data_IF_488806036338
#
_entry.id   IF_488806036338
#
_cell.length_a   1.000
_cell.length_b   1.000
_cell.length_c   1.000
_cell.angle_alpha   90.00
_cell.angle_beta   90.00
_cell.angle_gamma   90.00
#
_symmetry.space_group_name_H-M   'P 1'
#
loop_
_entity.id
_entity.type
_entity.pdbx_description
1 polymer ?
#
# COMPACT_ATOMS: atom_id res chain seq x y z
N UNK A 1 -2.83 -19.48 14.96
CA UNK A 1 -2.81 -19.07 13.88
C UNK A 1 -3.72 -17.98 13.65
N UNK A 2 -3.20 -16.46 13.41
CA UNK A 2 -4.36 -15.70 13.13
C UNK A 2 -4.87 -15.77 11.68
N UNK A 3 -6.54 -15.25 11.47
CA UNK A 3 -6.45 -15.56 10.49
C UNK A 3 -6.10 -14.35 9.24
N UNK A 4 -5.69 -14.82 8.39
CA UNK A 4 -5.21 -13.41 7.03
C UNK A 4 -5.93 -13.12 7.27
N UNK A 5 -5.51 -11.47 6.77
CA UNK A 5 -5.91 -10.13 6.70
C UNK A 5 -6.60 -10.60 4.92
N UNK A 6 -7.37 -10.35 4.39
CA UNK A 6 -7.87 -10.21 3.42
C UNK A 6 -8.09 -9.30 2.57
N UNK A 7 -7.03 -8.91 1.72
CA UNK A 7 -6.94 -7.22 0.23
C UNK A 7 -7.51 -8.26 -0.58
N UNK A 8 -8.22 -6.78 -1.39
CA UNK A 8 -8.77 -7.10 -2.45
C UNK A 8 -8.35 -5.69 -3.13
N UNK A 9 -7.94 -6.18 -4.92
CA UNK A 9 -7.51 -4.84 -6.09
C UNK A 9 -9.21 -4.96 -6.81
N UNK A 10 -9.59 -4.17 -6.93
CA UNK A 10 -10.02 -3.62 -8.23
C UNK A 10 -8.61 -3.01 -9.21
N UNK A 11 -8.87 -3.72 -9.79
CA UNK A 11 -7.53 -3.66 -10.97
C UNK A 11 -8.07 -2.13 -12.23
N UNK A 12 -9.43 -1.74 -11.85
CA UNK A 12 -9.29 -1.05 -13.28
C UNK A 12 -9.36 0.44 -12.47
N UNK A 13 -9.12 0.39 -11.38
CA UNK A 13 -9.36 2.39 -10.71
C UNK A 13 -8.41 2.08 -9.39
N UNK A 14 -8.09 0.52 -9.12
CA UNK A 14 -6.57 0.17 -8.16
C UNK A 14 -7.50 0.89 -6.62
N UNK A 15 -8.56 0.23 -6.38
CA UNK A 15 -9.27 0.14 -5.02
C UNK A 15 -9.01 -0.95 -4.33
N UNK A 16 -8.73 -0.32 -3.19
CA UNK A 16 -8.45 -1.75 -2.30
C UNK A 16 -9.48 -1.73 -1.21
N UNK A 17 -9.93 -2.97 -0.88
CA UNK A 17 -10.55 -3.37 0.20
C UNK A 17 -9.99 -3.80 0.92
N UNK A 18 -10.38 -4.09 2.43
CA UNK A 18 -9.45 -4.49 3.37
C UNK A 18 -10.68 -5.24 4.27
N UNK A 19 -10.70 -6.79 4.20
CA UNK A 19 -11.64 -7.65 5.11
C UNK A 19 -13.25 -7.16 4.25
N UNK A 20 -12.97 -6.79 3.19
CA UNK A 20 -14.39 -6.50 1.97
C UNK A 20 -14.69 -4.55 2.08
N UNK A 21 -14.12 -4.23 3.00
CA UNK A 21 -14.51 -3.19 3.35
C UNK A 21 -13.25 -2.02 2.44
N UNK A 22 -13.89 -0.92 1.32
CA UNK A 22 -13.62 0.19 1.28
C UNK A 22 -12.31 0.61 1.74
N UNK A 23 -11.24 0.69 1.50
CA UNK A 23 -10.17 1.48 1.94
C UNK A 23 -9.54 3.22 1.52
N UNK A 24 -9.45 2.62 -0.02
CA UNK A 24 -8.82 3.54 -0.67
C UNK A 24 -9.00 3.44 -2.32
N UNK A 25 -8.41 4.41 -2.99
CA UNK A 25 -8.18 4.24 -4.37
C UNK A 25 -7.44 4.92 -5.49
N UNK A 26 -7.23 4.58 -6.42
CA UNK A 26 -6.01 5.62 -7.32
C UNK A 26 -4.38 5.09 -7.20
N UNK A 27 -3.74 5.88 -7.34
CA UNK A 27 -2.52 5.62 -7.10
C UNK A 27 -2.26 5.64 -5.67
N UNK A 28 -2.99 6.10 -4.59
CA UNK A 28 -2.32 5.21 -3.55
C UNK A 28 -2.94 4.06 -3.26
N UNK A 29 -3.72 3.73 -3.34
CA UNK A 29 -4.35 2.16 -3.63
C UNK A 29 -3.25 0.91 -4.37
N UNK A 30 -2.58 1.83 -5.46
CA UNK A 30 -2.00 0.64 -6.16
C UNK A 30 -0.59 0.89 -5.29
N UNK A 31 0.04 2.31 -4.68
CA UNK A 31 0.95 2.01 -3.76
C UNK A 31 1.55 0.95 -2.76
N UNK A 32 0.11 1.23 -1.92
CA UNK A 32 -0.41 0.44 -1.28
C UNK A 32 -0.42 -1.55 -1.55
N UNK A 33 -0.74 -1.70 -2.55
CA UNK A 33 -0.64 -3.19 -3.35
C UNK A 33 0.16 -3.42 -3.62
N UNK A 34 1.51 -2.55 -4.17
CA UNK A 34 2.87 -3.07 -4.85
C UNK A 34 3.91 -3.29 -3.47
N UNK A 35 3.29 -2.62 -2.19
CA UNK A 35 4.46 -2.93 -1.16
C UNK A 35 3.39 -4.41 -0.44
N UNK A 36 2.03 -4.05 -0.50
CA UNK A 36 1.97 -5.72 0.29
C UNK A 36 2.35 -7.10 -0.78
N UNK A 37 2.43 -6.95 -1.91
CA UNK A 37 3.02 -7.21 -3.17
C UNK A 37 4.53 -7.73 -2.80
N UNK A 38 5.23 -7.23 -2.66
CA UNK A 38 6.56 -6.99 -2.56
C UNK A 38 6.76 -7.84 -0.92
N UNK A 39 6.03 -7.38 -0.20
CA UNK A 39 6.00 -8.00 1.24
C UNK A 39 5.53 -9.60 1.13
N UNK A 40 4.63 -9.93 0.58
CA UNK A 40 3.84 -11.20 1.06
C UNK A 40 5.61 -12.37 0.02
N UNK A 41 5.65 -11.84 -1.32
CA UNK A 41 6.46 -12.24 -2.08
C UNK A 41 7.47 -12.38 -1.22
N UNK A 42 8.82 -11.12 -0.91
CA UNK A 42 9.38 -11.62 -0.86
C UNK A 42 9.83 -10.78 0.78
N UNK A 43 8.86 -10.94 1.58
CA UNK A 43 9.12 -10.24 2.75
C UNK A 43 9.76 -9.22 3.33
N UNK A 44 9.37 -8.12 2.07
CA UNK A 44 9.82 -7.14 2.40
C UNK A 44 9.20 -5.90 2.91
N UNK A 45 9.56 -4.95 3.99
CA UNK A 45 9.13 -4.21 4.53
C UNK A 45 9.34 -2.81 4.55
N UNK A 46 10.48 -2.26 3.90
CA UNK A 46 11.15 -0.78 3.95
C UNK A 46 11.45 -0.67 1.81
N UNK A 47 10.53 0.58 1.75
CA UNK A 47 10.81 1.09 0.56
C UNK A 47 11.11 2.31 0.59
N UNK A 48 11.82 2.55 -0.39
CA UNK A 48 12.17 3.75 -1.17
C UNK A 48 11.65 4.53 -2.06
N UNK A 49 11.18 6.26 -1.96
CA UNK A 49 10.75 6.82 -2.31
C UNK A 49 11.19 7.06 -3.86
N UNK A 50 12.33 6.72 -4.31
CA UNK A 50 13.00 6.47 -5.44
C UNK A 50 12.41 5.10 -6.39
N UNK A 51 12.81 4.24 -5.88
CA UNK A 51 12.06 2.69 -6.12
C UNK A 51 10.44 2.89 -6.24
N UNK A 52 9.88 3.26 -5.10
CA UNK A 52 8.47 3.31 -5.86
C UNK A 52 8.04 4.65 -7.00
N UNK A 53 8.93 5.63 -7.13
CA UNK A 53 8.31 6.36 -8.17
C UNK A 53 8.65 5.80 -9.49
N UNK A 54 9.56 4.96 -9.79
CA UNK A 54 9.99 4.22 -10.78
C UNK A 54 9.46 2.71 -11.00
N UNK A 55 8.34 2.89 -10.00
CA UNK A 55 7.45 1.24 -10.08
C UNK A 55 6.68 1.42 -11.51
N UNK A 56 6.60 1.04 -12.67
CA UNK A 56 5.29 1.18 -13.84
C UNK A 56 3.89 0.75 -13.15
N UNK A 57 3.79 0.17 -12.20
CA UNK A 57 2.51 -0.73 -12.38
C UNK A 57 1.85 0.69 -11.17
N UNK A 58 2.27 1.64 -10.59
CA UNK A 58 2.03 3.22 -9.98
C UNK A 58 1.50 4.32 -10.67
N UNK A 59 1.63 4.03 -12.22
CA UNK A 59 1.23 4.52 -13.74
C UNK A 59 1.06 6.27 -13.01
N UNK A 60 2.11 7.07 -12.47
CA UNK A 60 2.63 8.19 -11.76
C UNK A 60 2.51 8.99 -12.62
N UNK A 61 1.50 9.69 -12.67
CA UNK A 61 1.64 11.04 -13.53
C UNK A 61 2.69 12.28 -13.99
N UNK A 62 3.33 11.83 -14.90
CA UNK A 62 4.87 12.44 -15.06
C UNK A 62 4.96 13.75 -14.81
N UNK A 63 3.80 14.67 -15.07
CA UNK A 63 3.78 16.24 -14.64
C UNK A 63 3.52 16.56 -12.95
N UNK A 64 3.10 15.76 -12.34
CA UNK A 64 2.98 16.50 -10.35
C UNK A 64 3.57 14.58 -9.56
N UNK A 65 4.62 15.06 -9.62
CA UNK A 65 5.04 13.81 -8.09
C UNK A 65 4.85 14.45 -7.18
N UNK A 66 3.78 13.65 -6.59
CA UNK A 66 3.06 13.84 -5.28
C UNK A 66 3.10 13.00 -4.47
N UNK A 67 4.13 12.02 -4.85
CA UNK A 67 4.17 10.25 -3.78
C UNK A 67 4.48 10.74 -2.56
N UNK A 68 4.61 12.18 -1.94
CA UNK A 68 5.03 11.85 -0.36
C UNK A 68 3.22 12.25 -0.26
N UNK A 69 2.30 13.08 -0.45
CA UNK A 69 0.96 13.56 -0.26
C UNK A 69 0.63 12.21 0.02
N UNK A 70 0.30 11.60 -1.07
CA UNK A 70 0.24 9.96 -1.55
C UNK A 70 0.02 9.07 -0.55
N UNK A 71 1.13 9.17 0.11
CA UNK A 71 1.78 8.26 1.14
C UNK A 71 1.31 8.88 2.41
N UNK A 72 1.10 9.99 2.72
CA UNK A 72 0.49 10.80 4.22
C UNK A 72 -1.25 10.32 4.15
N UNK A 73 -1.55 10.75 3.43
CA UNK A 73 -2.90 9.70 3.15
C UNK A 73 -3.08 8.93 2.97
N UNK A 74 -2.37 7.53 2.67
CA UNK A 74 -2.19 6.61 2.44
C UNK A 74 -2.47 5.97 4.13
N UNK A 75 -1.17 6.27 4.86
CA UNK A 75 -1.31 6.43 6.44
C UNK A 75 -2.05 6.64 7.40
N UNK A 76 -2.37 8.00 7.21
CA UNK A 76 -3.98 8.03 7.75
C UNK A 76 -5.12 7.57 7.23
N UNK A 77 -5.47 7.11 6.14
CA UNK A 77 -6.34 5.91 5.70
C UNK A 77 -6.21 4.56 6.71
N UNK A 78 -5.07 3.98 7.15
CA UNK A 78 -4.98 2.88 7.87
C UNK A 78 -4.84 3.42 8.86
N UNK A 79 -4.41 3.91 9.04
CA UNK A 79 -4.76 4.32 10.81
C UNK A 79 -5.78 4.41 11.23
N UNK A 80 -7.18 5.10 10.37
CA UNK A 80 -8.47 5.09 10.41
C UNK A 80 -9.18 4.02 10.49
N UNK A 81 -8.89 3.05 9.58
CA UNK A 81 -9.88 1.86 9.30
C UNK A 81 -9.36 0.57 9.13
N UNK A 82 -7.89 0.58 9.19
CA UNK A 82 -7.08 -0.68 9.69
C UNK A 82 -6.14 -0.75 10.52
N UNK A 83 -6.27 -1.61 11.68
CA UNK A 83 -5.59 -1.71 12.73
C UNK A 83 -4.33 -2.51 12.22
N UNK A 84 -4.77 -3.25 11.19
CA UNK A 84 -3.29 -4.42 11.30
C UNK A 84 -2.35 -4.23 10.15
N UNK A 85 -2.06 -2.56 9.16
CA UNK A 85 -1.38 -2.38 8.61
C UNK A 85 -0.73 -1.32 8.97
N UNK A 86 0.06 -0.48 8.65
CA UNK A 86 0.47 0.53 9.07
C UNK A 86 1.79 0.75 8.53
N UNK A 87 1.68 2.29 7.74
CA UNK A 87 2.75 3.02 7.27
C UNK A 87 3.73 4.14 7.95
N UNK A 88 4.85 3.77 8.32
CA UNK A 88 5.74 4.79 9.00
C UNK A 88 6.59 5.06 7.99
N UNK A 89 7.07 6.33 8.50
CA UNK A 89 8.51 7.47 7.66
C UNK A 89 9.58 7.05 8.72
N UNK A 90 10.36 6.21 8.31
CA UNK A 90 11.61 5.85 8.76
C UNK A 90 12.57 6.73 8.71
N UNK A 91 12.97 7.53 7.57
CA UNK A 91 13.60 8.65 7.13
C UNK A 91 13.07 9.45 6.10
N UNK A 92 13.59 10.46 5.59
CA UNK A 92 14.02 11.32 4.25
C UNK A 92 13.79 10.28 3.39
N UNK A 93 12.76 10.13 2.26
CA UNK A 93 12.47 9.23 1.24
C UNK A 93 12.51 7.58 1.46
N UNK A 94 12.30 7.09 2.91
CA UNK A 94 12.14 6.21 3.52
C UNK A 94 11.04 5.39 3.97
N UNK A 95 9.85 4.53 3.83
CA UNK A 95 8.75 4.51 4.54
C UNK A 95 9.06 2.59 4.71
N UNK A 96 8.04 2.76 5.91
CA UNK A 96 8.25 0.91 6.06
C UNK A 96 6.67 0.81 6.63
N UNK A 97 6.41 -0.65 5.68
CA UNK A 97 5.15 -1.04 5.78
C UNK A 97 5.42 -2.03 7.01
N UNK A 98 4.40 -2.05 8.11
CA UNK A 98 4.64 -2.77 9.48
C UNK A 98 3.01 -3.83 8.78
N UNK A 99 2.75 -5.25 9.02
CA UNK A 99 1.70 -5.86 9.06
C UNK A 99 2.11 -6.73 10.18
N UNK A 100 1.14 -7.03 10.84
CA UNK A 100 0.47 -7.51 12.34
C UNK A 100 -0.02 -8.68 12.05
N UNK A 101 -0.39 -9.54 10.94
CA UNK A 101 -1.35 -10.85 10.50
C UNK A 101 -1.02 -11.08 9.26
N UNK A 102 -0.90 -12.34 8.86
CA UNK A 102 -0.66 -12.87 7.51
C UNK A 102 -1.50 -11.65 6.64
N UNK A 103 -0.78 -11.69 5.48
CA UNK A 103 -2.27 -11.18 4.17
C UNK A 103 -2.45 -12.17 2.84
N UNK A 104 -3.79 -12.29 2.75
CA UNK A 104 -4.06 -12.67 1.70
C UNK A 104 -4.52 -11.98 0.34
N UNK A 105 -3.79 -11.78 -0.82
CA UNK A 105 -3.62 -10.84 -1.84
C UNK A 105 -4.99 -11.78 -2.67
N UNK A 106 -5.99 -11.03 -3.64
CA UNK A 106 -6.52 -11.14 -4.47
C UNK A 106 -7.21 -10.21 -5.25
N UNK A 107 -7.77 -9.93 -6.93
CA UNK A 107 -8.03 -9.45 -7.52
C UNK A 107 -9.79 -9.72 -7.71
N UNK A 108 -10.24 -8.37 -7.43
CA UNK A 108 -11.64 -8.52 -7.86
C UNK A 108 -12.49 -7.70 -8.71
#
# INVERSE_FOLDING_TARGET
>A
MSTPLQVRLHARDSSIFVDGIYLIRGVAGALLWKMLNDHVHAGRSDFCYRELRLAPALRLPEAVDNLAARLVLLQRRLADQCVHLRLEKVARGLVRLHVSRPVDLGEI
#
